data_IF_849840584130
#
_entry.id   IF_849840584130
#
_cell.length_a   1.000
_cell.length_b   1.000
_cell.length_c   1.000
_cell.angle_alpha   90.00
_cell.angle_beta   90.00
_cell.angle_gamma   90.00
#
_symmetry.space_group_name_H-M   'P 1'
#
loop_
_entity.id
_entity.type
_entity.pdbx_description
1 polymer ?
#
# COMPACT_ATOMS: atom_id res chain seq x y z
N UNK A 1 -4.55 -40.16 42.05
CA UNK A 1 -5.45 -39.35 41.05
C UNK A 1 -5.70 -38.30 40.57
N UNK A 2 -4.37 -37.47 40.93
CA UNK A 2 -4.04 -36.03 40.46
C UNK A 2 -2.62 -36.26 39.65
N UNK A 3 -3.18 -36.64 38.09
CA UNK A 3 -2.51 -36.05 36.96
C UNK A 3 -3.73 -35.80 35.66
N UNK A 4 -4.69 -35.32 36.06
CA UNK A 4 -5.33 -34.93 35.25
C UNK A 4 -6.31 -33.83 35.70
N UNK A 5 -5.37 -32.79 35.74
CA UNK A 5 -5.49 -31.25 35.82
C UNK A 5 -4.32 -30.02 35.02
N UNK A 6 -3.78 -30.94 33.90
CA UNK A 6 -2.65 -29.75 33.73
C UNK A 6 -3.17 -29.53 32.30
N UNK A 7 -4.83 -29.48 31.70
CA UNK A 7 -4.96 -29.33 30.45
C UNK A 7 -5.78 -28.23 30.59
N UNK A 8 -5.83 -27.51 31.07
CA UNK A 8 -6.66 -26.06 31.26
C UNK A 8 -5.78 -24.91 31.60
N UNK A 9 -4.77 -24.56 31.19
CA UNK A 9 -4.72 -22.72 31.13
C UNK A 9 -4.26 -22.51 29.98
N UNK A 10 -5.78 -22.09 28.90
CA UNK A 10 -5.93 -21.23 27.87
C UNK A 10 -4.34 -20.56 27.68
N UNK A 11 -4.46 -20.86 26.68
CA UNK A 11 -3.31 -20.01 25.39
C UNK A 11 -4.16 -18.71 25.03
N UNK A 12 -5.34 -17.75 26.09
CA UNK A 12 -5.12 -16.88 25.19
C UNK A 12 -4.70 -15.90 24.57
N UNK A 13 -3.64 -16.20 23.23
CA UNK A 13 -3.61 -16.06 21.94
C UNK A 13 -4.55 -14.35 22.16
N UNK A 14 -4.20 -13.12 22.82
CA UNK A 14 -4.93 -12.16 22.79
C UNK A 14 -3.96 -11.56 20.86
N UNK A 15 -5.11 -12.38 20.09
CA UNK A 15 -4.50 -11.56 18.42
C UNK A 15 -4.93 -9.79 18.71
N UNK A 16 -4.03 -9.23 19.03
CA UNK A 16 -3.94 -8.04 18.71
C UNK A 16 -4.18 -7.35 17.27
N UNK A 17 -5.91 -7.14 17.10
CA UNK A 17 -6.56 -6.77 16.21
C UNK A 17 -5.70 -5.23 15.56
N UNK A 18 -4.34 -5.51 14.63
CA UNK A 18 -3.98 -4.29 14.18
C UNK A 18 -4.57 -3.23 13.67
N UNK A 19 -6.13 -3.30 13.63
CA UNK A 19 -6.62 -2.21 12.68
C UNK A 19 -6.66 -0.95 13.07
N UNK A 20 -6.30 -0.10 11.67
CA UNK A 20 -6.13 1.59 12.20
C UNK A 20 -6.99 2.08 11.02
N UNK A 21 -7.14 3.42 11.50
CA UNK A 21 -8.28 4.24 9.85
C UNK A 21 -7.93 4.14 8.67
N UNK A 22 -8.15 3.49 7.75
CA UNK A 22 -7.66 3.76 6.32
C UNK A 22 -6.98 4.73 6.22
N UNK A 23 -5.95 4.98 5.51
CA UNK A 23 -5.79 5.75 4.89
C UNK A 23 -5.38 6.14 3.29
N UNK A 24 -5.95 7.23 2.70
CA UNK A 24 -6.35 7.33 0.92
C UNK A 24 -5.43 8.77 0.84
N UNK A 25 -3.99 8.87 0.04
CA UNK A 25 -3.48 9.72 0.05
C UNK A 25 -3.78 10.36 -1.03
N UNK A 26 -3.86 12.18 -0.76
CA UNK A 26 -4.41 12.80 -1.94
C UNK A 26 -3.19 14.32 -1.91
N UNK A 27 -3.07 14.24 -3.26
CA UNK A 27 -1.43 15.08 -3.03
C UNK A 27 -1.76 15.65 -4.47
N UNK A 28 -1.62 17.23 -3.52
CA UNK A 28 -1.11 18.30 -5.21
C UNK A 28 0.45 18.60 -5.02
N UNK A 29 1.10 18.07 -6.35
CA UNK A 29 2.42 18.51 -6.53
C UNK A 29 3.08 19.94 -6.31
N UNK A 30 3.72 19.89 -5.68
CA UNK A 30 4.42 21.08 -4.49
C UNK A 30 4.73 22.29 -5.94
N UNK A 31 4.62 23.61 -5.61
CA UNK A 31 4.76 24.73 -6.58
C UNK A 31 6.16 24.78 -6.71
N UNK A 32 6.85 24.70 -8.00
CA UNK A 32 7.82 24.67 -8.72
C UNK A 32 8.56 23.29 -9.79
N UNK A 33 7.60 22.00 -9.42
CA UNK A 33 7.30 21.10 -10.06
C UNK A 33 6.25 20.83 -11.00
N UNK A 34 6.43 21.39 -12.42
CA UNK A 34 5.31 21.45 -13.24
C UNK A 34 5.63 19.92 -13.83
N UNK A 35 4.20 18.98 -13.13
CA UNK A 35 4.19 17.90 -13.77
C UNK A 35 2.93 18.01 -14.64
N UNK A 36 2.97 17.60 -16.28
CA UNK A 36 1.90 17.23 -16.83
C UNK A 36 1.30 15.68 -16.30
N UNK A 37 -0.10 15.61 -16.61
CA UNK A 37 -0.47 14.45 -16.51
C UNK A 37 -0.37 13.03 -16.74
N UNK A 38 0.47 13.50 -18.08
CA UNK A 38 1.16 11.95 -18.62
C UNK A 38 2.16 11.52 -17.88
N UNK A 39 3.22 12.87 -17.38
CA UNK A 39 4.23 13.07 -16.24
C UNK A 39 3.78 12.30 -15.28
N UNK A 40 2.39 12.37 -14.54
CA UNK A 40 2.45 11.85 -13.32
C UNK A 40 1.80 10.33 -13.58
N UNK A 41 1.18 9.82 -14.74
CA UNK A 41 0.48 9.13 -15.16
C UNK A 41 2.02 7.89 -15.08
N UNK A 42 3.24 8.48 -15.50
CA UNK A 42 4.48 7.58 -15.53
C UNK A 42 4.62 7.76 -14.65
N UNK A 43 4.93 8.28 -14.14
CA UNK A 43 5.61 8.41 -12.37
C UNK A 43 4.58 7.36 -11.42
N UNK A 44 3.12 7.11 -11.83
CA UNK A 44 2.54 6.20 -11.28
C UNK A 44 2.74 4.88 -11.73
N UNK A 45 3.08 4.78 -13.01
CA UNK A 45 3.12 3.21 -13.84
C UNK A 45 4.36 2.90 -13.08
N UNK A 46 5.26 3.57 -13.18
CA UNK A 46 6.78 3.15 -12.94
C UNK A 46 6.85 2.54 -11.22
N UNK A 47 6.45 3.53 -10.73
CA UNK A 47 6.12 3.15 -9.00
C UNK A 47 5.31 1.62 -8.62
N UNK A 48 4.49 1.77 -9.59
CA UNK A 48 3.98 0.58 -8.92
C UNK A 48 4.48 -0.82 -9.85
N UNK A 49 5.15 -0.67 -10.75
CA UNK A 49 6.38 -1.82 -11.46
C UNK A 49 7.45 -1.87 -9.96
N UNK A 50 8.18 -0.63 -9.59
CA UNK A 50 9.24 -0.72 -9.02
C UNK A 50 8.57 -1.61 -7.64
N UNK A 51 7.24 -0.97 -7.00
CA UNK A 51 7.38 -1.74 -6.01
C UNK A 51 6.19 -2.99 -5.63
N UNK A 52 6.37 -3.84 -7.19
CA UNK A 52 5.50 -5.01 -7.40
C UNK A 52 3.98 -4.77 -7.10
N UNK A 53 3.12 -3.92 -7.31
CA UNK A 53 1.90 -3.92 -7.70
C UNK A 53 1.67 -4.08 -8.87
N UNK A 54 0.67 -4.96 -9.35
CA UNK A 54 0.22 -5.29 -10.94
C UNK A 54 -0.72 -4.26 -11.06
N UNK A 55 -0.30 -3.72 -12.52
CA UNK A 55 -1.72 -2.87 -12.82
C UNK A 55 -3.10 -3.81 -13.24
N UNK A 56 -3.75 -3.71 -12.95
CA UNK A 56 -5.49 -4.49 -13.56
C UNK A 56 -5.84 -3.75 -15.09
N UNK A 57 -6.12 -2.34 -15.00
CA UNK A 57 -6.25 -1.79 -15.78
C UNK A 57 -5.76 -0.24 -15.99
N UNK A 58 -5.45 0.69 -16.74
CA UNK A 58 -5.12 2.00 -17.38
C UNK A 58 -6.53 2.88 -18.42
N UNK A 59 -7.18 3.60 -17.21
CA UNK A 59 -8.19 4.40 -17.95
C UNK A 59 -7.54 6.02 -18.27
N UNK A 60 -8.44 6.85 -18.32
CA UNK A 60 -7.71 8.18 -18.92
C UNK A 60 -7.63 8.93 -17.83
N UNK A 61 -7.82 8.56 -16.36
CA UNK A 61 -7.82 9.68 -15.61
C UNK A 61 -7.61 8.89 -14.44
N UNK A 62 -7.65 7.14 -14.05
CA UNK A 62 -7.85 6.46 -13.24
C UNK A 62 -6.83 5.31 -13.57
N UNK A 63 -5.92 5.04 -12.32
CA UNK A 63 -5.17 3.49 -12.74
C UNK A 63 -5.83 2.40 -11.45
N UNK A 64 -5.96 1.06 -12.16
CA UNK A 64 -6.64 0.22 -11.26
C UNK A 64 -5.01 -0.61 -11.01
N UNK A 65 -4.99 -1.11 -9.57
CA UNK A 65 -4.06 -1.79 -9.00
C UNK A 65 -4.00 -2.77 -8.37
N UNK A 66 -3.11 -3.42 -8.12
CA UNK A 66 -3.60 -4.96 -6.71
C UNK A 66 -2.12 -5.09 -6.50
N UNK A 67 -1.85 -5.42 -5.31
CA UNK A 67 -0.91 -5.92 -4.65
C UNK A 67 -0.92 -6.95 -3.98
N UNK A 68 -0.16 -8.15 -4.28
CA UNK A 68 -0.18 -9.81 -3.12
C UNK A 68 0.55 -9.92 -2.61
N UNK A 69 0.91 -9.86 -1.26
CA UNK A 69 1.43 -10.07 -0.94
C UNK A 69 1.56 -11.64 0.00
N UNK A 70 2.73 -12.53 0.04
CA UNK A 70 2.39 -13.92 0.76
C UNK A 70 1.50 -14.78 0.10
N UNK A 71 1.13 -14.74 -0.99
CA UNK A 71 -0.34 -15.60 -1.61
C UNK A 71 -1.27 -15.59 -0.74
N UNK A 72 -1.64 -14.04 0.33
CA UNK A 72 -2.45 -14.40 1.28
C UNK A 72 -3.33 -13.08 1.41
N UNK A 73 -2.56 -12.20 1.71
CA UNK A 73 -2.72 -10.95 1.75
C UNK A 73 -3.22 -10.27 -0.05
N UNK A 74 -4.48 -9.69 -0.30
CA UNK A 74 -4.42 -8.65 -1.21
C UNK A 74 -4.98 -7.71 -0.73
N UNK A 75 -4.31 -6.55 -1.47
CA UNK A 75 -5.06 -5.02 -1.60
C UNK A 75 -5.36 -4.53 -3.14
N UNK A 76 -6.71 -3.82 -3.16
CA UNK A 76 -6.88 -3.36 -4.92
C UNK A 76 -7.21 -1.63 -4.51
N UNK A 77 -6.38 -0.91 -5.22
CA UNK A 77 -6.50 0.76 -5.27
C UNK A 77 -7.08 0.95 -6.24
N UNK A 78 -7.69 2.33 -6.48
CA UNK A 78 -7.85 3.23 -7.41
C UNK A 78 -6.82 4.07 -7.02
N UNK A 79 -6.20 4.54 -8.31
CA UNK A 79 -5.31 6.29 -8.58
C UNK A 79 -5.63 6.89 -9.49
N UNK A 80 -6.22 7.70 -9.00
CA UNK A 80 -7.05 9.04 -10.05
C UNK A 80 -6.04 9.91 -10.33
N UNK A 81 -5.45 10.67 -11.24
CA UNK A 81 -4.50 11.46 -11.94
C UNK A 81 -4.96 12.22 -12.58
N UNK A 82 -4.32 13.23 -12.35
CA UNK A 82 -4.55 14.85 -13.41
C UNK A 82 -3.19 15.66 -13.41
N UNK A 83 -2.48 16.36 -14.20
CA UNK A 83 -1.54 17.28 -13.90
C UNK A 83 -1.80 18.06 -12.60
N UNK A 84 -0.21 17.71 -11.90
CA UNK A 84 0.26 18.04 -10.59
C UNK A 84 -0.53 17.87 -9.49
N UNK A 85 -1.56 16.21 -9.62
CA UNK A 85 -2.05 16.01 -8.98
C UNK A 85 -2.31 14.12 -9.26
N UNK A 86 -2.19 13.78 -7.95
CA UNK A 86 -3.16 12.21 -8.02
C UNK A 86 -3.67 11.78 -6.65
N UNK A 87 -4.66 10.87 -6.47
CA UNK A 87 -4.92 10.18 -5.62
C UNK A 87 -5.31 8.45 -5.45
N UNK A 88 -4.52 8.29 -4.36
CA UNK A 88 -4.48 7.14 -4.04
C UNK A 88 -6.10 6.65 -3.13
N UNK A 89 -6.87 5.53 -3.77
CA UNK A 89 -8.12 5.64 -3.34
C UNK A 89 -8.58 4.07 -2.71
N UNK A 90 -8.91 3.34 -1.45
CA UNK A 90 -9.49 2.16 -1.84
C UNK A 90 -10.07 1.40 -2.24
N UNK A 91 -10.17 0.46 -3.19
CA UNK A 91 -10.80 -0.34 -3.41
C UNK A 91 -11.14 -1.63 -3.27
N UNK A 92 -10.26 -2.58 -2.91
CA UNK A 92 -11.12 -3.78 -1.82
C UNK A 92 -9.88 -4.34 -1.54
N UNK A 93 -10.32 -5.19 -0.38
CA UNK A 93 -8.93 -6.31 -0.21
C UNK A 93 -9.63 -7.74 0.44
N UNK A 94 -8.49 -8.41 0.22
CA UNK A 94 -8.44 -9.91 0.93
C UNK A 94 -7.70 -10.03 2.31
N UNK A 95 -8.32 -10.42 3.25
CA UNK A 95 -7.28 -10.92 4.48
C UNK A 95 -7.15 -9.87 4.91
N UNK A 96 -7.88 -8.03 5.10
CA UNK A 96 -6.80 -7.18 5.38
C UNK A 96 -8.22 -6.57 6.21
N UNK A 97 -9.15 -7.34 6.95
CA UNK A 97 -10.22 -7.35 7.98
C UNK A 97 -10.65 -5.72 7.40
N UNK A 98 -11.05 -5.28 6.56
CA UNK A 98 -11.81 -4.25 6.09
C UNK A 98 -13.10 -4.24 7.11
N UNK A 99 -13.35 -3.06 8.06
CA UNK A 99 -14.28 -3.01 8.26
C UNK A 99 -14.76 -1.43 9.44
N UNK A 100 -16.06 -0.84 8.97
CA UNK A 100 -15.85 0.46 9.35
C UNK A 100 -15.15 1.63 9.05
N UNK A 101 -14.37 1.96 7.88
CA UNK A 101 -13.50 2.70 7.96
C UNK A 101 -12.15 2.45 8.46
N UNK A 102 -11.83 0.88 9.12
CA UNK A 102 -10.59 0.58 9.28
C UNK A 102 -10.33 -0.71 8.42
N UNK A 103 -9.11 -0.79 9.16
CA UNK A 103 -8.21 -1.72 8.14
C UNK A 103 -6.89 -2.04 8.67
N UNK A 104 -6.20 -3.33 8.62
CA UNK A 104 -5.08 -3.79 8.52
C UNK A 104 -3.96 -2.53 8.36
N UNK A 105 -3.04 -2.59 9.37
CA UNK A 105 -1.58 -1.51 9.38
C UNK A 105 -0.85 -1.86 8.15
N UNK A 106 -0.50 -3.00 7.47
CA UNK A 106 0.09 -3.55 6.27
C UNK A 106 -0.93 -2.38 5.37
N UNK A 107 -1.81 -2.72 5.23
CA UNK A 107 -2.31 -1.71 4.25
C UNK A 107 -2.14 -0.72 3.84
N UNK A 108 -1.88 0.55 4.88
CA UNK A 108 -1.25 1.55 5.54
C UNK A 108 -0.24 1.88 4.89
N UNK A 109 0.54 0.80 5.32
CA UNK A 109 2.37 0.75 5.14
C UNK A 109 2.48 1.32 3.70
N UNK A 110 1.39 -0.25 2.95
CA UNK A 110 1.65 -0.31 0.95
C UNK A 110 1.38 0.89 0.63
N UNK A 111 0.48 1.53 1.29
CA UNK A 111 0.00 2.60 0.57
C UNK A 111 0.91 3.98 1.01
N UNK A 112 1.23 4.17 2.13
CA UNK A 112 2.10 5.20 2.18
C UNK A 112 3.59 5.24 1.82
N UNK A 113 4.00 3.45 1.43
CA UNK A 113 5.29 3.89 0.57
C UNK A 113 4.84 4.04 -0.90
N UNK A 114 3.70 3.13 -1.42
CA UNK A 114 3.04 4.22 -2.60
C UNK A 114 3.02 5.24 -2.89
N UNK A 115 2.71 6.31 -2.08
CA UNK A 115 2.60 7.61 -2.39
C UNK A 115 3.66 8.11 -2.31
N UNK A 116 4.65 8.03 -1.19
CA UNK A 116 6.11 8.52 -1.17
C UNK A 116 6.87 8.14 -2.48
N UNK A 117 7.02 7.36 -2.59
CA UNK A 117 7.93 7.37 -4.26
C UNK A 117 7.17 7.33 -5.31
N UNK A 118 6.19 7.33 -5.63
CA UNK A 118 5.48 8.98 -6.87
C UNK A 118 5.60 9.77 -6.30
N UNK A 119 5.49 10.66 -4.87
CA UNK A 119 6.13 11.86 -4.80
C UNK A 119 7.36 12.22 -5.12
N UNK A 120 8.08 11.03 -4.62
CA UNK A 120 9.85 11.02 -5.10
C UNK A 120 9.91 11.56 -6.74
N UNK A 121 9.51 10.66 -7.31
CA UNK A 121 9.72 10.10 -8.71
C UNK A 121 9.31 11.27 -9.24
N UNK A 122 7.72 12.51 -9.07
CA UNK A 122 7.82 13.56 -9.63
C UNK A 122 8.70 14.88 -9.27
N UNK A 123 9.20 14.52 -8.01
CA UNK A 123 10.24 15.15 -7.73
C UNK A 123 11.76 15.46 -8.20
N UNK A 124 11.97 14.27 -8.88
CA UNK A 124 12.98 13.63 -9.59
C UNK A 124 14.13 13.36 -8.72
N UNK A 125 13.71 12.75 -8.08
CA UNK A 125 15.09 11.64 -7.22
C UNK A 125 14.43 10.32 -7.17
N UNK A 126 15.13 9.63 -7.93
CA UNK A 126 14.51 8.26 -8.55
C UNK A 126 16.36 7.56 -8.38
N UNK A 127 16.24 7.22 -7.01
CA UNK A 127 17.11 6.42 -6.12
C UNK A 127 16.78 5.09 -6.15
N UNK A 128 17.29 3.96 -7.00
CA UNK A 128 16.88 3.13 -6.89
C UNK A 128 16.90 2.52 -5.27
N UNK A 129 18.16 2.41 -4.78
CA UNK A 129 18.48 1.87 -3.92
C UNK A 129 17.45 1.79 -2.68
N UNK A 130 16.78 3.09 -2.34
CA UNK A 130 16.05 3.12 -1.24
C UNK A 130 14.62 2.09 -1.50
N UNK A 131 14.27 2.22 -3.12
CA UNK A 131 13.06 1.17 -2.96
C UNK A 131 12.90 -0.41 -3.02
N UNK A 132 14.44 -0.94 -2.95
CA UNK A 132 15.05 -2.25 -2.50
C UNK A 132 14.29 -2.26 -1.55
N UNK A 133 15.15 -1.05 -0.49
CA UNK A 133 14.72 -1.80 0.89
C UNK A 133 13.60 -1.78 1.51
N UNK A 134 12.86 -0.49 0.77
CA UNK A 134 11.39 -0.60 1.04
C UNK A 134 10.50 -1.73 0.53
N UNK A 135 10.96 -2.45 -0.38
CA UNK A 135 10.40 -3.58 -1.00
C UNK A 135 10.90 -4.85 -0.28
N UNK A 136 11.93 -5.08 0.64
CA UNK A 136 12.11 -6.14 1.64
C UNK A 136 11.30 -5.71 2.89
N UNK A 137 10.94 -4.30 3.18
CA UNK A 137 9.84 -4.33 4.17
C UNK A 137 8.53 -4.38 4.03
N UNK A 138 8.00 -4.55 2.48
CA UNK A 138 6.21 -4.87 2.08
C UNK A 138 6.55 -6.35 1.86
N UNK A 139 8.05 -7.36 1.73
CA UNK A 139 7.86 -8.58 2.06
C UNK A 139 7.58 -9.26 3.08
N UNK A 140 7.90 -8.25 4.32
CA UNK A 140 8.11 -8.71 5.58
C UNK A 140 9.12 -9.54 5.64
N UNK A 141 9.97 -9.27 5.09
CA UNK A 141 11.73 -9.68 5.29
C UNK A 141 12.81 -9.07 6.75
N UNK A 142 12.15 -7.79 6.32
CA UNK A 142 12.57 -7.00 7.78
C UNK A 142 11.95 -7.57 9.36
N UNK A 143 12.22 -8.88 9.65
CA UNK A 143 12.50 -8.77 11.13
C UNK A 143 12.78 -10.05 11.58
#
# INVERSE_FOLDING_TARGET
>A
MLRLLLVALMLASVTACTSRKIITPDRTVPAGVTASKEQVKQAVLSTLAARKWTVESVDSDVIHAQVNVRAKYTAKVDIAYAAGHYRISYRDSQDLGYKDGKINRNYNRWVILLDRSILRKLQGDASDAQDEHDLAELQGKAQ
#
